data_IF_742365371934
#
_entry.id   IF_742365371934
#
_cell.length_a   1.000
_cell.length_b   1.000
_cell.length_c   1.000
_cell.angle_alpha   90.00
_cell.angle_beta   90.00
_cell.angle_gamma   90.00
#
_symmetry.space_group_name_H-M   'P 1'
#
loop_
_entity.id
_entity.type
_entity.pdbx_description
1 polymer ?
#
# COMPACT_ATOMS: atom_id res chain seq x y z
N UNK A 1 36.06 -30.31 11.73
CA UNK A 1 37.16 -30.98 12.28
C UNK A 1 37.66 -31.04 13.84
N UNK A 2 37.81 -32.44 13.82
CA UNK A 2 38.60 -32.31 15.47
C UNK A 2 39.96 -31.86 15.21
N UNK A 3 39.61 -31.16 16.46
CA UNK A 3 40.96 -30.09 16.55
C UNK A 3 42.12 -31.37 17.04
N UNK A 4 43.76 -31.15 16.66
CA UNK A 4 44.67 -32.19 16.79
C UNK A 4 45.17 -32.16 18.26
N UNK A 5 44.55 -31.55 19.06
CA UNK A 5 45.00 -31.76 20.38
C UNK A 5 43.19 -31.53 21.25
N UNK A 6 42.79 -32.81 22.12
CA UNK A 6 41.83 -32.62 22.86
C UNK A 6 42.42 -31.94 24.12
N UNK A 7 41.35 -30.61 23.86
CA UNK A 7 41.70 -29.68 25.18
C UNK A 7 40.83 -30.14 26.36
N UNK A 8 41.09 -30.90 26.77
CA UNK A 8 40.19 -31.65 28.29
C UNK A 8 41.45 -31.30 29.35
N UNK A 9 41.19 -31.60 30.42
CA UNK A 9 41.85 -31.78 31.80
C UNK A 9 43.22 -32.34 31.86
N UNK A 10 43.82 -32.86 30.99
CA UNK A 10 45.19 -33.78 30.87
C UNK A 10 45.96 -32.65 30.51
N UNK A 11 45.40 -32.71 28.70
CA UNK A 11 45.78 -31.29 28.43
C UNK A 11 46.55 -30.08 29.32
N UNK A 12 45.14 -29.24 30.29
CA UNK A 12 45.88 -28.10 30.89
C UNK A 12 46.68 -28.67 32.15
N UNK A 13 46.78 -30.24 32.40
CA UNK A 13 47.62 -30.35 33.72
C UNK A 13 49.24 -30.60 32.80
N UNK A 14 49.40 -29.99 31.32
CA UNK A 14 50.90 -30.30 31.02
C UNK A 14 51.14 -28.69 31.05
N UNK A 15 52.54 -28.78 31.16
CA UNK A 15 53.69 -29.25 32.08
C UNK A 15 53.21 -29.56 33.11
N UNK A 16 54.13 -30.66 33.83
CA UNK A 16 53.36 -31.23 35.39
C UNK A 16 54.86 -30.65 35.84
N UNK A 17 55.13 -30.72 37.06
CA UNK A 17 55.75 -30.64 38.26
C UNK A 17 57.19 -31.53 37.93
N UNK A 18 57.11 -32.76 37.40
CA UNK A 18 57.82 -33.83 37.19
C UNK A 18 58.33 -33.77 35.72
N UNK A 19 58.04 -32.59 34.70
CA UNK A 19 58.25 -32.91 33.48
C UNK A 19 59.71 -32.20 33.31
N UNK A 20 60.15 -32.38 32.68
CA UNK A 20 61.70 -32.07 32.59
C UNK A 20 61.83 -30.47 31.63
N UNK A 21 62.56 -29.84 32.34
CA UNK A 21 62.66 -28.89 31.37
C UNK A 21 63.24 -28.01 30.13
N UNK A 22 63.13 -29.23 29.63
CA UNK A 22 63.68 -29.02 27.98
C UNK A 22 62.57 -29.69 27.00
N UNK A 23 61.27 -30.25 27.75
CA UNK A 23 60.47 -30.92 27.28
C UNK A 23 59.43 -29.91 27.69
N UNK A 24 59.40 -28.16 27.76
CA UNK A 24 58.57 -26.95 28.15
C UNK A 24 58.22 -26.50 26.95
N UNK A 25 59.69 -26.33 26.19
CA UNK A 25 59.15 -25.92 24.43
C UNK A 25 58.28 -26.72 23.84
N UNK A 26 57.88 -27.60 23.63
CA UNK A 26 56.91 -28.42 23.14
C UNK A 26 55.66 -28.47 23.60
N UNK A 27 55.38 -28.30 25.30
CA UNK A 27 54.29 -28.02 25.44
C UNK A 27 54.13 -26.74 25.23
N UNK A 28 54.78 -25.67 25.33
CA UNK A 28 54.51 -24.27 24.88
C UNK A 28 54.18 -24.20 22.88
N UNK A 29 54.79 -24.83 22.69
CA UNK A 29 54.16 -25.14 20.39
C UNK A 29 52.89 -25.42 20.70
N UNK A 30 52.40 -26.77 21.03
CA UNK A 30 51.54 -27.17 21.19
C UNK A 30 50.41 -26.69 21.75
N UNK A 31 50.40 -25.34 23.27
CA UNK A 31 49.42 -25.02 23.04
C UNK A 31 49.23 -23.74 22.25
N UNK A 32 49.96 -22.87 21.50
CA UNK A 32 50.25 -22.12 20.62
C UNK A 32 49.49 -22.83 19.54
N UNK A 33 49.59 -23.72 19.01
CA UNK A 33 48.91 -24.90 18.00
C UNK A 33 47.62 -24.72 18.52
N UNK A 34 47.29 -25.35 19.86
CA UNK A 34 45.69 -25.55 20.34
C UNK A 34 45.30 -24.57 20.00
N UNK A 35 45.49 -22.83 20.51
CA UNK A 35 44.82 -21.87 20.46
C UNK A 35 44.47 -21.12 18.97
N UNK A 36 45.38 -21.60 18.13
CA UNK A 36 45.11 -21.08 16.71
C UNK A 36 44.08 -22.12 16.05
N UNK A 37 44.25 -23.32 16.47
CA UNK A 37 43.43 -23.74 15.52
C UNK A 37 41.57 -23.88 16.35
N UNK A 38 41.88 -23.27 17.39
CA UNK A 38 40.23 -23.05 17.99
C UNK A 38 39.78 -21.60 17.68
N UNK A 39 40.59 -20.55 17.47
CA UNK A 39 40.19 -19.42 17.19
C UNK A 39 40.08 -19.55 15.61
N UNK A 40 40.88 -20.37 14.56
CA UNK A 40 40.27 -20.29 13.33
C UNK A 40 39.27 -20.90 13.22
N UNK A 41 38.27 -21.48 14.07
CA UNK A 41 36.96 -22.05 13.60
C UNK A 41 36.33 -20.66 12.84
N UNK A 42 35.91 -19.37 14.07
CA UNK A 42 35.69 -17.88 13.55
C UNK A 42 36.50 -17.18 12.99
N UNK A 43 37.66 -17.00 13.11
CA UNK A 43 38.77 -16.26 12.78
C UNK A 43 39.70 -16.73 11.85
N UNK A 44 39.98 -14.72 11.06
CA UNK A 44 41.44 -15.49 9.93
C UNK A 44 42.43 -15.44 10.57
N UNK A 45 43.21 -16.70 10.33
CA UNK A 45 45.00 -16.64 10.83
C UNK A 45 45.54 -16.87 9.24
N UNK A 46 46.33 -15.99 9.06
CA UNK A 46 47.43 -16.31 7.82
C UNK A 46 48.26 -16.56 8.34
N UNK A 47 48.97 -18.24 7.85
CA UNK A 47 50.05 -19.26 8.47
C UNK A 47 51.49 -18.18 8.35
N UNK A 48 51.13 -17.74 7.26
CA UNK A 48 52.70 -16.89 6.91
C UNK A 48 53.08 -15.39 7.46
N UNK A 49 51.95 -14.77 8.68
CA UNK A 49 52.36 -14.00 9.41
C UNK A 49 52.58 -12.67 8.13
N UNK A 50 52.27 -12.49 7.56
CA UNK A 50 52.49 -11.33 6.66
C UNK A 50 51.09 -10.64 5.77
N UNK A 51 49.59 -11.24 6.42
CA UNK A 51 48.64 -10.47 5.95
C UNK A 51 48.43 -9.10 7.53
N UNK A 52 47.76 -8.55 7.35
CA UNK A 52 47.38 -7.27 8.22
C UNK A 52 46.10 -7.77 9.33
N UNK A 53 45.31 -8.34 8.06
CA UNK A 53 43.59 -8.77 8.29
C UNK A 53 44.11 -9.92 9.60
N UNK A 54 45.03 -10.19 10.21
CA UNK A 54 44.59 -11.68 11.65
C UNK A 54 44.37 -11.45 12.47
N UNK A 55 42.98 -12.10 13.02
CA UNK A 55 42.25 -12.20 13.76
C UNK A 55 40.97 -11.47 13.53
N UNK A 56 40.75 -11.11 12.57
CA UNK A 56 39.40 -10.76 11.99
C UNK A 56 38.50 -11.65 12.04
N UNK A 57 37.23 -11.55 12.56
CA UNK A 57 36.08 -12.92 12.21
C UNK A 57 36.09 -12.83 10.93
N UNK A 58 36.02 -14.25 10.45
CA UNK A 58 35.44 -15.51 8.77
C UNK A 58 34.06 -15.16 9.15
N UNK A 59 33.63 -15.38 10.05
CA UNK A 59 32.47 -15.65 10.35
C UNK A 59 31.95 -15.37 12.01
N UNK A 60 30.88 -15.08 12.54
CA UNK A 60 30.52 -15.28 14.15
C UNK A 60 29.56 -16.83 13.91
N UNK A 61 29.85 -17.49 14.97
CA UNK A 61 29.47 -18.52 15.60
C UNK A 61 28.59 -18.79 16.78
N UNK A 62 27.46 -18.31 16.72
CA UNK A 62 26.85 -18.00 18.12
C UNK A 62 26.63 -19.93 18.63
N UNK A 63 26.51 -20.52 19.72
CA UNK A 63 26.14 -21.92 20.02
C UNK A 63 25.01 -21.55 20.70
N UNK A 64 23.55 -22.14 20.09
CA UNK A 64 22.58 -22.06 20.43
C UNK A 64 21.95 -22.60 21.85
N UNK A 65 21.61 -21.50 22.17
CA UNK A 65 21.17 -21.46 24.19
C UNK A 65 19.48 -22.35 24.45
N UNK A 66 19.96 -22.75 25.65
CA UNK A 66 18.14 -23.46 26.15
C UNK A 66 17.33 -22.36 26.13
N UNK A 67 17.21 -21.48 26.67
CA UNK A 67 17.39 -19.92 27.36
C UNK A 67 17.49 -19.19 27.11
N UNK A 68 16.90 -17.93 26.72
CA UNK A 68 17.56 -16.43 26.74
C UNK A 68 18.18 -15.75 27.63
N UNK A 69 19.44 -15.43 27.55
CA UNK A 69 20.19 -14.26 28.48
C UNK A 69 19.70 -13.80 29.98
N UNK A 70 20.28 -13.73 31.14
CA UNK A 70 19.57 -12.71 32.02
C UNK A 70 19.67 -11.13 31.72
N UNK A 71 18.59 -10.52 31.82
CA UNK A 71 19.19 -9.46 31.79
C UNK A 71 20.07 -8.44 32.39
N UNK A 72 20.99 -7.40 32.65
CA UNK A 72 21.58 -7.06 33.29
C UNK A 72 21.89 -5.28 32.89
N UNK A 73 21.65 -5.03 33.99
CA UNK A 73 21.74 -3.31 33.79
C UNK A 73 22.87 -3.18 33.24
N UNK A 74 22.95 -2.05 31.99
CA UNK A 74 23.96 -1.37 31.18
C UNK A 74 24.74 -2.55 30.07
N UNK A 75 23.54 -3.22 29.59
CA UNK A 75 24.16 -4.46 29.17
C UNK A 75 23.12 -5.02 27.97
N UNK A 76 23.14 -5.52 26.18
CA UNK A 76 22.43 -5.76 25.78
C UNK A 76 23.20 -7.35 25.05
N UNK A 77 22.30 -8.19 25.08
CA UNK A 77 22.92 -9.67 24.61
C UNK A 77 22.54 -9.56 23.02
N UNK A 78 23.40 -10.45 21.91
CA UNK A 78 23.21 -10.77 20.67
C UNK A 78 23.59 -12.34 21.11
N UNK A 79 22.63 -12.87 20.85
CA UNK A 79 22.72 -14.87 21.22
C UNK A 79 21.19 -15.36 20.14
N UNK A 80 21.66 -16.73 19.82
CA UNK A 80 20.76 -17.77 19.19
C UNK A 80 20.16 -19.11 19.97
N UNK A 81 19.20 -19.12 20.02
CA UNK A 81 18.18 -20.48 20.46
C UNK A 81 17.18 -21.12 19.41
N UNK A 82 16.96 -22.10 19.73
CA UNK A 82 15.70 -22.79 19.11
C UNK A 82 14.45 -22.27 18.90
N UNK A 83 13.90 -21.85 17.76
CA UNK A 83 12.31 -21.77 17.43
C UNK A 83 12.20 -22.71 16.20
N UNK A 84 10.98 -23.28 16.91
CA UNK A 84 10.49 -24.60 15.94
C UNK A 84 11.69 -25.57 15.42
N UNK A 85 13.07 -25.98 16.27
CA UNK A 85 13.80 -26.78 15.30
C UNK A 85 14.58 -26.03 14.48
N UNK A 86 14.89 -24.52 14.62
CA UNK A 86 15.61 -23.81 13.63
C UNK A 86 16.50 -23.08 14.89
N UNK A 87 17.53 -22.72 14.24
CA UNK A 87 18.52 -21.90 15.21
C UNK A 87 17.91 -20.27 15.16
N UNK A 88 17.79 -19.29 15.78
CA UNK A 88 16.84 -18.00 15.13
C UNK A 88 18.12 -17.37 16.24
N UNK A 89 18.16 -16.12 15.63
CA UNK A 89 19.11 -14.87 16.05
C UNK A 89 18.15 -13.91 17.18
N UNK A 90 18.96 -13.32 18.41
CA UNK A 90 17.65 -12.84 19.06
C UNK A 90 18.56 -11.67 19.62
N UNK A 91 18.00 -10.56 20.20
CA UNK A 91 18.59 -9.56 21.16
C UNK A 91 17.55 -9.23 22.73
N UNK A 92 18.41 -9.25 23.45
CA UNK A 92 17.67 -9.03 24.44
C UNK A 92 18.56 -7.83 25.46
N UNK A 93 17.64 -6.81 25.53
CA UNK A 93 18.33 -5.14 26.40
C UNK A 93 17.69 -5.76 28.14
N UNK A 94 18.50 -4.94 28.33
CA UNK A 94 18.60 -4.50 30.29
C UNK A 94 17.48 -4.47 31.00
N UNK A 95 16.33 -4.18 29.97
CA UNK A 95 14.89 -4.45 30.32
C UNK A 95 14.02 -5.62 30.45
N UNK A 96 14.94 -6.71 29.86
CA UNK A 96 14.77 -7.99 29.27
C UNK A 96 13.07 -8.07 28.74
N UNK A 97 13.12 -6.72 27.82
CA UNK A 97 12.53 -7.06 26.32
C UNK A 97 13.73 -7.93 25.29
N UNK A 98 12.92 -9.11 24.84
CA UNK A 98 13.91 -9.63 23.40
C UNK A 98 12.95 -9.18 22.71
N UNK A 99 13.52 -9.47 21.71
CA UNK A 99 13.57 -9.79 20.08
C UNK A 99 14.56 -10.81 19.24
N UNK A 100 13.46 -11.07 18.35
CA UNK A 100 13.79 -11.80 17.40
C UNK A 100 13.73 -11.49 16.13
N UNK A 101 15.46 -11.64 15.75
CA UNK A 101 15.90 -10.95 14.63
C UNK A 101 15.79 -11.49 13.19
N UNK A 102 15.82 -13.07 13.36
CA UNK A 102 15.80 -13.72 12.09
C UNK A 102 14.22 -15.14 12.45
N UNK A 103 13.87 -15.03 11.55
CA UNK A 103 12.85 -15.76 11.37
C UNK A 103 12.92 -17.03 9.98
N UNK A 104 13.06 -18.45 10.19
CA UNK A 104 13.05 -19.43 9.02
C UNK A 104 14.25 -18.63 8.17
N UNK A 105 15.74 -18.16 8.41
CA UNK A 105 16.22 -17.76 7.74
C UNK A 105 16.27 -16.37 7.32
N UNK A 106 15.26 -15.47 7.06
CA UNK A 106 14.83 -14.51 7.17
C UNK A 106 15.08 -13.53 8.14
N UNK A 107 15.10 -12.02 7.93
CA UNK A 107 14.85 -11.16 8.65
C UNK A 107 13.55 -11.35 9.34
N UNK A 108 13.31 -11.42 10.37
CA UNK A 108 11.69 -11.15 11.39
C UNK A 108 11.38 -9.76 11.15
N UNK A 109 10.95 -9.75 10.00
CA UNK A 109 10.35 -8.15 9.97
C UNK A 109 8.60 -8.33 10.57
N UNK A 110 8.49 -7.65 11.98
CA UNK A 110 7.09 -7.93 12.41
C UNK A 110 5.96 -6.92 11.12
N UNK A 111 4.68 -8.12 11.37
CA UNK A 111 3.27 -7.31 10.88
C UNK A 111 3.32 -5.95 10.82
N UNK A 112 3.62 -5.35 11.73
CA UNK A 112 3.84 -3.66 12.64
C UNK A 112 4.66 -3.17 11.38
N UNK A 113 5.57 -3.29 10.97
CA UNK A 113 6.60 -2.55 9.65
C UNK A 113 5.89 -2.51 8.21
N UNK A 114 5.47 -3.26 7.73
CA UNK A 114 4.54 -3.45 7.03
C UNK A 114 3.18 -2.72 7.14
N UNK A 115 2.65 -2.87 7.85
CA UNK A 115 1.42 -1.43 7.93
C UNK A 115 2.07 -0.23 8.29
N UNK A 116 3.04 0.21 9.13
CA UNK A 116 3.56 1.31 8.75
C UNK A 116 4.13 2.41 7.47
N UNK A 117 4.36 0.74 6.13
CA UNK A 117 5.09 1.29 5.33
C UNK A 117 3.80 1.45 4.63
N UNK A 118 2.88 0.62 4.25
CA UNK A 118 1.70 0.72 3.77
C UNK A 118 0.99 2.15 4.23
N UNK A 119 0.28 2.27 5.53
CA UNK A 119 -0.05 3.56 6.05
C UNK A 119 0.43 4.53 5.94
N UNK A 120 1.66 4.70 5.47
CA UNK A 120 1.98 5.85 4.56
C UNK A 120 2.11 6.30 3.10
N UNK A 121 1.87 4.94 2.57
CA UNK A 121 1.41 5.38 0.80
C UNK A 121 -0.45 5.36 1.15
N UNK A 122 -1.20 4.88 1.77
CA UNK A 122 -2.52 4.85 2.34
C UNK A 122 -3.18 5.38 3.38
N UNK A 123 -2.73 6.64 3.68
CA UNK A 123 -3.48 7.19 4.87
C UNK A 123 -5.00 6.98 4.97
N UNK A 124 -5.20 7.43 6.04
CA UNK A 124 -6.82 7.56 5.98
C UNK A 124 -7.31 8.72 5.71
N UNK A 125 -8.37 8.65 4.59
CA UNK A 125 -8.74 9.21 3.42
C UNK A 125 -7.95 9.00 1.79
N UNK A 126 -7.39 7.97 1.76
CA UNK A 126 -6.68 7.81 0.54
C UNK A 126 -7.81 6.64 -0.10
N UNK A 127 -7.81 6.88 -1.62
CA UNK A 127 -8.90 6.41 -2.41
C UNK A 127 -7.70 5.04 -3.15
N UNK A 128 -7.95 3.87 -3.04
CA UNK A 128 -7.95 2.71 -3.82
C UNK A 128 -8.58 2.19 -4.74
N UNK A 129 -8.34 2.28 -6.24
CA UNK A 129 -8.90 1.91 -7.31
C UNK A 129 -8.54 0.46 -7.57
N UNK A 130 -9.09 -0.22 -8.19
CA UNK A 130 -8.94 -1.69 -8.43
C UNK A 130 -10.09 -2.43 -10.00
N UNK A 131 -9.89 -3.29 -10.44
CA UNK A 131 -10.73 -4.11 -10.97
C UNK A 131 -11.01 -5.10 -10.25
N UNK A 132 -10.84 -5.18 -9.72
CA UNK A 132 -11.43 -6.54 -8.62
C UNK A 132 -12.23 -5.96 -7.08
N UNK A 133 -12.77 -6.92 -6.67
CA UNK A 133 -13.45 -6.79 -5.61
C UNK A 133 -12.83 -6.95 -4.33
N UNK A 134 -11.79 -6.81 -4.39
CA UNK A 134 -11.34 -7.51 -3.28
C UNK A 134 -10.49 -6.04 -2.42
N UNK A 135 -11.41 -6.38 -1.20
CA UNK A 135 -11.44 -5.28 0.01
C UNK A 135 -9.95 -5.11 0.18
N UNK A 136 -9.58 -3.76 0.16
CA UNK A 136 -8.14 -3.73 0.77
C UNK A 136 -7.66 -4.25 1.84
N UNK A 137 -8.50 -3.98 2.97
CA UNK A 137 -8.20 -4.53 4.35
C UNK A 137 -7.24 -6.05 4.21
N UNK A 138 -8.10 -6.92 3.07
CA UNK A 138 -7.82 -8.23 2.86
C UNK A 138 -6.54 -8.54 2.17
N UNK A 139 -6.69 -7.61 1.43
CA UNK A 139 -5.37 -7.08 0.07
C UNK A 139 -4.07 -7.08 0.81
N UNK A 140 -4.19 -5.83 1.86
CA UNK A 140 -2.62 -5.51 2.26
C UNK A 140 -2.62 -5.83 3.59
N UNK A 141 -3.34 -6.45 4.41
CA UNK A 141 -3.28 -7.04 5.79
C UNK A 141 -3.85 -6.15 6.88
N UNK A 142 -4.34 -5.26 6.78
CA UNK A 142 -4.13 -3.83 7.69
C UNK A 142 -5.31 -2.70 6.96
N UNK A 143 -5.32 -1.97 8.09
CA UNK A 143 -6.89 -0.83 7.74
C UNK A 143 -8.38 -1.48 7.63
N UNK A 144 -8.62 -0.13 7.70
CA UNK A 144 -10.55 -0.01 7.26
C UNK A 144 -10.82 0.47 6.22
N UNK A 145 -11.41 -0.45 5.76
CA UNK A 145 -12.14 0.28 4.09
C UNK A 145 -13.58 -0.20 3.81
N UNK A 146 -13.77 1.46 3.03
CA UNK A 146 -15.25 1.11 2.39
C UNK A 146 -15.39 1.66 0.84
N UNK A 147 -16.01 1.19 0.40
CA UNK A 147 -16.52 1.58 -1.04
C UNK A 147 -16.59 3.00 -1.29
N UNK A 148 -15.89 3.36 -1.93
CA UNK A 148 -16.32 5.15 -2.08
C UNK A 148 -17.06 5.49 -3.67
N UNK A 149 -17.86 6.47 -3.62
CA UNK A 149 -18.17 6.48 -5.24
C UNK A 149 -18.95 5.76 -5.70
N UNK A 150 -19.68 5.21 -5.33
CA UNK A 150 -20.91 3.88 -5.97
C UNK A 150 -21.47 4.57 -7.25
N UNK A 151 -21.24 4.58 -8.42
CA UNK A 151 -21.56 5.05 -9.37
C UNK A 151 -21.45 6.44 -9.91
N UNK A 152 -20.69 6.80 -9.08
CA UNK A 152 -19.98 8.13 -9.44
C UNK A 152 -17.95 8.22 -10.12
N UNK A 153 -17.88 9.59 -10.66
CA UNK A 153 -16.78 9.61 -10.80
C UNK A 153 -16.12 10.71 -10.40
N UNK A 154 -14.78 10.50 -10.05
CA UNK A 154 -14.02 11.37 -9.02
C UNK A 154 -13.75 12.71 -10.00
N UNK A 155 -14.10 13.73 -9.68
CA UNK A 155 -13.39 15.47 -10.09
C UNK A 155 -12.17 15.40 -8.84
N UNK A 156 -11.40 16.50 -9.79
CA UNK A 156 -10.51 17.21 -8.49
C UNK A 156 -11.11 18.54 -7.50
N UNK A 157 -10.38 18.45 -6.34
CA UNK A 157 -11.53 20.05 -5.64
C UNK A 157 -10.74 20.81 -6.17
N UNK A 158 -11.66 22.00 -6.84
CA UNK A 158 -11.40 23.03 -7.27
C UNK A 158 -12.13 23.90 -6.01
N UNK A 159 -11.36 24.39 -5.20
CA UNK A 159 -11.96 25.94 -4.36
C UNK A 159 -12.32 27.08 -4.56
N UNK A 160 -12.14 26.76 -5.78
CA UNK A 160 -12.81 28.46 -6.42
C UNK A 160 -14.17 28.26 -7.57
N UNK A 161 -14.20 26.93 -7.74
CA UNK A 161 -15.64 26.56 -8.07
C UNK A 161 -16.50 26.05 -7.24
N UNK A 162 -17.73 26.71 -6.82
CA UNK A 162 -18.63 26.31 -5.82
C UNK A 162 -19.42 24.56 -6.36
N UNK A 163 -18.58 23.97 -7.21
CA UNK A 163 -19.53 22.83 -7.81
C UNK A 163 -18.44 22.06 -7.07
N UNK A 164 -17.57 22.35 -6.99
CA UNK A 164 -16.33 21.10 -6.63
C UNK A 164 -15.21 21.95 -5.24
N UNK A 165 -15.54 22.53 -4.60
CA UNK A 165 -14.84 23.05 -3.80
C UNK A 165 -14.79 22.29 -2.24
N UNK A 166 -15.92 21.32 -2.06
CA UNK A 166 -16.01 20.98 -1.23
C UNK A 166 -15.69 19.28 -1.30
N UNK A 167 -14.82 18.62 -0.70
CA UNK A 167 -13.99 17.31 -0.58
C UNK A 167 -15.53 16.19 -0.62
N UNK A 168 -15.81 15.00 -1.30
CA UNK A 168 -16.83 14.50 -1.12
C UNK A 168 -18.01 14.81 -1.43
N UNK A 169 -18.28 16.30 -2.25
CA UNK A 169 -19.76 16.84 -2.59
C UNK A 169 -19.79 15.61 -3.55
N UNK A 170 -20.81 15.50 -3.73
CA UNK A 170 -22.05 14.89 -4.83
C UNK A 170 -22.70 15.51 -5.79
N UNK A 171 -22.58 15.73 -7.00
CA UNK A 171 -23.91 15.93 -7.61
C UNK A 171 -23.62 15.44 -9.33
N UNK A 172 -24.16 15.80 -10.32
CA UNK A 172 -24.25 15.20 -12.09
C UNK A 172 -25.78 14.08 -11.69
N UNK A 173 -25.82 14.47 -13.37
CA UNK A 173 -27.22 13.39 -13.70
C UNK A 173 -26.67 12.54 -14.62
N UNK A 174 -27.26 11.11 -14.29
CA UNK A 174 -27.08 10.23 -15.78
C UNK A 174 -27.62 10.63 -16.90
N UNK A 175 -29.21 11.38 -16.92
CA UNK A 175 -30.14 11.84 -18.00
C UNK A 175 -31.01 13.24 -17.88
N UNK A 176 -30.72 14.13 -18.92
CA UNK A 176 -30.99 15.27 -18.24
C UNK A 176 -32.14 15.44 -19.94
N UNK A 177 -33.30 16.22 -19.47
CA UNK A 177 -34.54 16.39 -20.52
C UNK A 177 -34.23 17.93 -19.76
N UNK A 178 -34.17 18.34 -21.32
CA UNK A 178 -34.27 19.65 -21.52
C UNK A 178 -35.64 20.56 -21.20
N UNK A 179 -35.32 21.56 -20.52
CA UNK A 179 -36.17 22.65 -20.61
C UNK A 179 -36.21 24.09 -21.48
N UNK A 180 -37.13 24.45 -21.47
CA UNK A 180 -37.76 25.60 -22.68
C UNK A 180 -36.63 26.56 -22.56
N UNK A 181 -36.03 27.13 -21.40
CA UNK A 181 -35.27 27.81 -20.82
C UNK A 181 -33.65 27.62 -21.91
N UNK A 182 -33.68 26.20 -22.29
CA UNK A 182 -32.36 25.92 -22.58
C UNK A 182 -32.29 25.87 -24.03
N UNK A 183 -33.73 25.68 -24.77
CA UNK A 183 -33.96 26.37 -25.89
C UNK A 183 -33.01 27.46 -26.70
N UNK A 184 -32.63 27.32 -27.72
CA UNK A 184 -31.92 27.97 -28.44
C UNK A 184 -32.98 29.30 -29.12
N UNK A 185 -32.67 30.60 -29.19
CA UNK A 185 -33.76 31.88 -29.81
C UNK A 185 -33.83 31.15 -31.09
N UNK A 186 -35.22 30.71 -31.39
CA UNK A 186 -35.72 30.24 -32.52
C UNK A 186 -36.91 31.19 -33.15
N UNK A 187 -37.58 30.98 -34.15
CA UNK A 187 -38.76 31.45 -35.21
C UNK A 187 -39.32 30.67 -36.12
N UNK A 188 -40.48 30.43 -35.85
CA UNK A 188 -41.18 30.00 -36.90
C UNK A 188 -41.49 30.67 -38.57
N UNK A 189 -41.30 30.42 -39.72
CA UNK A 189 -41.59 30.76 -40.81
C UNK A 189 -42.95 30.17 -41.31
N UNK A 190 -44.07 31.48 -41.08
CA UNK A 190 -44.90 31.69 -42.10
C UNK A 190 -45.87 30.76 -40.96
N UNK A 191 -47.02 31.20 -40.91
CA UNK A 191 -48.41 30.75 -40.62
C UNK A 191 -49.21 31.05 -41.95
N UNK A 192 -49.83 30.10 -42.00
CA UNK A 192 -50.80 30.53 -43.32
C UNK A 192 -52.19 31.22 -42.99
N UNK A 193 -51.95 32.62 -43.25
CA UNK A 193 -53.05 33.24 -42.69
C UNK A 193 -54.35 32.65 -43.34
N UNK A 194 -55.14 32.08 -43.28
CA UNK A 194 -56.06 31.40 -44.03
C UNK A 194 -56.91 33.12 -44.21
N UNK A 195 -56.94 34.04 -44.95
CA UNK A 195 -57.94 34.68 -45.03
C UNK A 195 -59.23 34.01 -46.22
N UNK A 196 -60.12 33.37 -45.16
CA UNK A 196 -61.65 33.30 -46.40
C UNK A 196 -62.67 34.66 -46.70
N UNK A 197 -61.67 34.95 -47.69
CA UNK A 197 -63.04 36.01 -48.60
C UNK A 197 -64.24 35.38 -49.02
N UNK A 198 -65.11 35.34 -48.02
CA UNK A 198 -66.58 35.46 -48.66
C UNK A 198 -67.03 36.58 -49.77
N UNK A 199 -67.09 35.93 -51.40
CA UNK A 199 -67.69 36.88 -52.23
C UNK A 199 -69.21 37.21 -51.69
N UNK A 200 -68.99 38.27 -51.60
CA UNK A 200 -70.44 38.54 -51.57
C UNK A 200 -71.17 39.33 -52.68
N UNK A 201 -71.85 38.51 -53.75
CA UNK A 201 -73.07 39.48 -54.28
C UNK A 201 -74.01 40.01 -54.32
N UNK A 202 -73.70 41.47 -53.88
CA UNK A 202 -74.47 42.36 -53.89
C UNK A 202 -76.35 42.43 -54.67
N UNK A 203 -77.13 41.73 -54.13
CA UNK A 203 -78.27 42.53 -54.15
C UNK A 203 -78.96 43.67 -53.23
N UNK A 204 -79.57 44.47 -53.84
CA UNK A 204 -79.24 46.18 -53.47
C UNK A 204 -80.19 46.51 -52.14
N UNK A 205 -80.61 45.65 -51.50
CA UNK A 205 -81.57 46.25 -50.27
C UNK A 205 -80.98 45.74 -48.69
N UNK A 206 -79.74 44.53 -48.47
CA UNK A 206 -79.33 44.73 -47.17
C UNK A 206 -77.18 44.87 -46.77
N UNK A 207 -77.78 45.48 -45.72
CA UNK A 207 -76.21 46.01 -45.04
C UNK A 207 -75.72 44.63 -44.50
N UNK A 208 -75.09 43.69 -45.31
CA UNK A 208 -74.17 42.31 -44.23
C UNK A 208 -72.64 43.00 -43.99
N UNK A 209 -72.59 42.92 -42.69
CA UNK A 209 -71.36 42.98 -42.21
C UNK A 209 -70.51 41.65 -42.47
N UNK A 210 -69.14 41.68 -42.85
CA UNK A 210 -68.22 40.78 -43.21
C UNK A 210 -67.59 40.72 -41.95
N UNK A 211 -68.06 39.87 -40.89
CA UNK A 211 -66.54 39.67 -39.69
C UNK A 211 -64.93 38.45 -40.28
N UNK A 212 -63.73 39.58 -40.55
CA UNK A 212 -63.29 38.75 -41.12
C UNK A 212 -62.23 37.76 -40.24
N UNK A 213 -62.45 36.75 -39.70
CA UNK A 213 -62.56 35.77 -39.15
C UNK A 213 -60.64 35.09 -39.42
N UNK A 214 -59.47 35.90 -38.17
CA UNK A 214 -58.42 35.58 -38.85
C UNK A 214 -57.80 34.46 -37.61
N UNK A 215 -58.06 33.07 -38.06
CA UNK A 215 -57.16 31.94 -37.37
C UNK A 215 -55.57 31.94 -37.78
N UNK A 216 -55.13 32.33 -36.47
CA UNK A 216 -53.63 31.73 -36.24
C UNK A 216 -53.59 30.37 -36.34
N UNK A 217 -52.42 29.49 -37.43
CA UNK A 217 -52.28 28.33 -36.93
C UNK A 217 -51.21 27.94 -36.11
N UNK A 218 -51.72 26.94 -34.88
CA UNK A 218 -50.55 26.08 -34.23
C UNK A 218 -49.43 25.64 -35.24
N UNK A 219 -48.34 25.79 -34.75
CA UNK A 219 -46.93 24.80 -35.67
C UNK A 219 -47.63 23.56 -35.32
N UNK A 220 -48.01 23.17 -34.51
CA UNK A 220 -47.93 21.73 -33.56
C UNK A 220 -47.29 21.23 -32.60
N UNK A 221 -47.02 21.21 -31.55
CA UNK A 221 -46.32 20.51 -30.73
C UNK A 221 -45.38 19.41 -30.84
N UNK A 222 -43.76 19.71 -31.22
CA UNK A 222 -42.57 18.68 -31.47
C UNK A 222 -41.69 19.00 -30.52
N UNK A 223 -40.99 17.46 -30.32
CA UNK A 223 -40.05 17.17 -29.17
C UNK A 223 -40.88 16.14 -28.15
N UNK A 224 -40.09 15.05 -28.15
CA UNK A 224 -40.30 13.73 -26.90
C UNK A 224 -40.65 13.93 -25.54
N UNK A 225 -40.03 15.20 -25.32
CA UNK A 225 -40.02 15.43 -23.55
C UNK A 225 -39.44 14.29 -22.69
N UNK A 226 -38.82 13.53 -23.60
CA UNK A 226 -37.84 12.60 -23.02
C UNK A 226 -36.16 12.85 -23.09
N UNK A 227 -35.97 12.17 -21.70
CA UNK A 227 -34.37 12.50 -21.07
C UNK A 227 -33.27 11.90 -21.59
N UNK A 228 -32.34 12.86 -22.24
CA UNK A 228 -31.29 11.64 -23.38
C UNK A 228 -30.33 11.42 -22.10
N UNK A 229 -29.44 10.56 -22.51
CA UNK A 229 -28.69 9.74 -21.60
C UNK A 229 -26.98 11.32 -21.84
N UNK A 230 -26.36 11.01 -20.69
CA UNK A 230 -25.54 12.10 -20.18
C UNK A 230 -24.41 11.52 -19.96
N UNK A 231 -24.15 10.05 -19.81
CA UNK A 231 -23.23 9.33 -20.14
C UNK A 231 -21.92 9.46 -20.94
N UNK A 232 -20.90 9.85 -20.50
CA UNK A 232 -19.62 9.34 -21.40
C UNK A 232 -19.59 8.25 -21.40
N UNK A 233 -18.74 7.17 -22.32
CA UNK A 233 -17.82 6.44 -22.04
C UNK A 233 -16.95 6.10 -21.14
N UNK A 234 -17.52 4.79 -20.38
CA UNK A 234 -16.85 4.10 -18.90
C UNK A 234 -16.59 2.77 -18.78
N UNK A 235 -15.67 2.83 -18.09
CA UNK A 235 -15.38 1.67 -17.52
C UNK A 235 -15.50 1.36 -16.03
N UNK A 236 -16.25 0.27 -15.94
CA UNK A 236 -16.48 0.18 -14.00
C UNK A 236 -14.68 -0.43 -13.50
N UNK A 237 -14.82 0.30 -12.62
CA UNK A 237 -13.95 -0.31 -11.42
C UNK A 237 -14.84 -0.36 -9.77
N UNK A 238 -13.86 -1.00 -8.98
CA UNK A 238 -14.33 -0.49 -7.65
C UNK A 238 -13.13 0.57 -6.79
N UNK A 239 -13.50 1.40 -6.07
CA UNK A 239 -12.94 2.23 -5.51
C UNK A 239 -13.21 2.14 -3.67
N UNK A 240 -12.41 1.98 -2.77
CA UNK A 240 -12.45 1.90 -1.63
C UNK A 240 -11.79 2.96 -0.55
N UNK A 241 -12.20 3.67 0.11
CA UNK A 241 -11.58 4.93 0.91
C UNK A 241 -10.94 3.98 2.44
N UNK A 242 -9.64 4.60 2.49
CA UNK A 242 -9.41 3.90 3.98
C UNK A 242 -10.10 4.93 4.89
N UNK A 243 -10.79 4.46 6.03
CA UNK A 243 -11.42 5.24 7.34
C UNK A 243 -10.69 4.87 8.45
N UNK A 244 -9.99 4.03 8.40
CA UNK A 244 -8.98 3.94 9.70
C UNK A 244 -7.94 2.72 9.63
#
# INVERSE_FOLDING_TARGET
MPYTDTWDASFEALPTDSNYVYEVDNYIRQLKLAVRERMEKDHYFDEAGTDADHGEHSKITFHAQSAKPTAVANKGFLYTKDVSEKVELFFEDEDANEVQITNEGNLNMSAGTLEAIIGTIYPVGAIYVSTLDTNPATLFGFGTWEAFGAGKTLVGLDSTDTDFDTSEKTGGEKTHELTEAELAPHVHDGLPVHSSSTNVGTDTTGYWRVDSNVTTGETGSAGSGTAHNNLQPYIVVYMFKRTA
#
